data_IF_495600054612
#
_entry.id   IF_495600054612
#
_cell.length_a   1.000
_cell.length_b   1.000
_cell.length_c   1.000
_cell.angle_alpha   90.00
_cell.angle_beta   90.00
_cell.angle_gamma   90.00
#
_symmetry.space_group_name_H-M   'P 1'
#
loop_
_entity.id
_entity.type
_entity.pdbx_description
1 polymer ?
#
# COMPACT_ATOMS: atom_id res chain seq x y z
N UNK A 1 13.72 -7.50 13.39
CA UNK A 1 15.10 -6.90 13.27
C UNK A 1 15.49 -6.82 11.70
N UNK A 2 15.61 -7.85 10.57
CA UNK A 2 15.67 -8.24 9.50
C UNK A 2 15.21 -6.78 8.78
N UNK A 3 13.45 -6.56 8.82
CA UNK A 3 13.42 -5.38 7.85
C UNK A 3 13.90 -4.14 8.13
N UNK A 4 14.18 -4.07 9.60
CA UNK A 4 14.98 -2.32 10.06
C UNK A 4 15.84 -2.35 9.44
N UNK A 5 17.14 -3.45 9.70
CA UNK A 5 18.14 -3.35 9.18
C UNK A 5 19.07 -3.71 7.75
N UNK A 6 18.32 -4.53 7.02
CA UNK A 6 18.39 -5.27 5.97
C UNK A 6 17.50 -4.74 5.03
N UNK A 7 16.53 -4.02 4.74
CA UNK A 7 15.73 -3.91 3.84
C UNK A 7 15.36 -1.86 4.27
N UNK A 8 15.35 -1.36 5.76
CA UNK A 8 15.19 0.10 5.47
C UNK A 8 16.54 0.44 5.36
N UNK A 9 17.73 0.18 6.11
CA UNK A 9 19.12 0.53 6.53
C UNK A 9 20.26 0.00 5.44
N UNK A 10 19.99 -1.13 4.95
CA UNK A 10 20.18 -1.92 3.67
C UNK A 10 22.19 -2.26 4.84
N UNK A 11 21.99 -2.52 6.03
CA UNK A 11 22.97 -3.15 6.62
C UNK A 11 22.84 -4.89 6.68
N UNK A 12 23.91 -5.35 6.36
CA UNK A 12 24.06 -7.02 6.39
C UNK A 12 23.69 -7.25 8.47
N UNK A 13 23.30 -8.33 8.52
CA UNK A 13 22.76 -8.61 9.69
C UNK A 13 23.39 -10.41 9.73
N UNK A 14 23.72 -10.68 10.77
CA UNK A 14 24.56 -11.66 11.79
C UNK A 14 23.22 -11.75 13.16
N UNK A 15 22.85 -13.09 13.43
CA UNK A 15 22.74 -13.65 14.76
C UNK A 15 23.32 -14.45 15.67
N UNK A 16 24.20 -14.02 16.78
CA UNK A 16 24.38 -15.14 17.61
C UNK A 16 23.48 -15.39 19.16
N UNK A 17 23.11 -16.61 19.54
CA UNK A 17 22.68 -16.34 21.11
C UNK A 17 23.70 -17.02 21.79
N UNK A 18 25.03 -16.79 21.48
CA UNK A 18 26.24 -16.91 22.47
C UNK A 18 27.13 -16.42 22.93
N UNK A 19 27.03 -15.71 24.10
CA UNK A 19 27.80 -14.74 24.77
C UNK A 19 29.16 -14.69 24.19
N UNK A 20 30.17 -15.92 24.67
CA UNK A 20 31.72 -15.84 23.74
C UNK A 20 31.78 -15.55 22.53
N UNK A 21 30.88 -15.64 21.41
CA UNK A 21 30.95 -15.25 20.10
C UNK A 21 30.36 -13.89 19.61
N UNK A 22 29.55 -13.15 20.55
CA UNK A 22 29.03 -11.41 20.58
C UNK A 22 30.95 -10.97 21.60
N UNK A 23 31.58 -11.22 22.61
CA UNK A 23 32.41 -10.82 22.74
C UNK A 23 33.57 -10.71 22.16
N UNK A 24 33.82 -12.17 21.49
CA UNK A 24 34.57 -11.85 20.31
C UNK A 24 34.72 -11.02 19.05
N UNK A 25 33.46 -11.11 18.44
CA UNK A 25 33.01 -10.03 17.28
C UNK A 25 33.93 -8.80 17.94
N UNK A 26 34.83 -8.03 17.17
CA UNK A 26 35.48 -6.89 16.83
C UNK A 26 34.14 -5.65 16.17
N UNK A 27 33.33 -6.32 15.54
CA UNK A 27 32.33 -5.15 14.69
C UNK A 27 31.72 -4.48 15.38
N UNK A 28 30.63 -3.55 14.21
CA UNK A 28 29.19 -3.36 15.26
C UNK A 28 28.22 -4.32 15.62
N UNK A 29 28.07 -4.37 17.00
CA UNK A 29 26.97 -5.52 17.63
C UNK A 29 26.36 -5.41 18.48
N UNK A 30 25.10 -5.41 18.61
CA UNK A 30 23.67 -4.73 19.64
C UNK A 30 23.74 -6.46 20.63
N UNK A 31 23.55 -5.81 21.74
CA UNK A 31 22.42 -7.15 22.41
C UNK A 31 21.09 -6.53 22.89
N UNK A 32 20.48 -7.47 22.65
CA UNK A 32 18.37 -7.18 22.74
C UNK A 32 17.89 -7.95 23.99
N UNK A 33 18.10 -8.13 24.78
CA UNK A 33 18.06 -8.58 26.06
C UNK A 33 17.47 -7.99 26.76
N UNK A 34 16.91 -8.41 27.78
CA UNK A 34 16.39 -8.15 29.21
C UNK A 34 17.08 -7.25 30.00
N UNK A 35 18.86 -7.50 30.08
CA UNK A 35 19.71 -7.28 30.91
C UNK A 35 20.69 -6.50 30.26
N UNK A 36 21.53 -5.88 30.23
CA UNK A 36 22.92 -5.73 29.53
C UNK A 36 24.23 -6.61 29.87
N UNK A 37 24.64 -6.93 28.69
CA UNK A 37 26.04 -7.81 29.50
C UNK A 37 26.87 -6.90 29.89
N UNK A 38 27.51 -5.67 29.26
CA UNK A 38 28.42 -4.78 29.97
C UNK A 38 28.24 -3.53 29.11
N UNK A 39 29.23 -2.40 28.82
CA UNK A 39 28.65 -1.24 27.91
C UNK A 39 29.16 -1.26 26.45
N UNK A 40 27.78 -2.26 25.97
CA UNK A 40 28.01 -2.52 24.58
C UNK A 40 26.54 -1.97 24.27
N UNK A 41 26.66 -1.75 22.83
CA UNK A 41 24.79 -0.93 22.43
C UNK A 41 23.62 -1.80 22.81
N UNK A 42 23.23 -1.46 23.85
CA UNK A 42 22.04 -2.22 24.40
C UNK A 42 20.96 -1.69 24.15
N UNK A 43 19.77 -2.92 23.44
CA UNK A 43 18.40 -2.34 23.33
C UNK A 43 18.22 -3.15 24.36
N UNK A 44 17.12 -2.33 25.19
CA UNK A 44 16.27 -3.48 26.29
C UNK A 44 14.89 -3.97 25.45
N UNK A 45 14.94 -5.48 25.26
CA UNK A 45 13.52 -6.09 24.46
C UNK A 45 12.67 -6.20 25.59
N UNK A 46 11.35 -5.67 24.87
CA UNK A 46 10.12 -6.40 25.71
C UNK A 46 10.17 -7.68 25.53
N UNK A 47 8.71 -8.10 25.91
CA UNK A 47 7.85 -9.11 26.15
C UNK A 47 7.49 -9.80 24.68
N UNK A 48 7.19 -9.02 23.89
CA UNK A 48 6.23 -9.49 22.65
C UNK A 48 6.85 -10.01 21.85
N UNK A 49 7.83 -10.17 21.18
CA UNK A 49 8.57 -10.49 20.43
C UNK A 49 9.18 -12.23 21.16
N UNK A 50 8.62 -12.85 22.01
CA UNK A 50 8.85 -13.62 22.75
C UNK A 50 7.28 -14.73 23.15
N UNK A 51 6.72 -13.76 23.07
CA UNK A 51 5.24 -14.61 23.14
C UNK A 51 4.80 -14.76 22.45
N UNK A 52 4.32 -16.11 22.39
CA UNK A 52 3.46 -16.79 21.36
C UNK A 52 2.09 -16.61 21.10
N UNK A 53 1.27 -16.14 19.97
CA UNK A 53 0.09 -16.00 19.94
C UNK A 53 -0.44 -14.42 20.14
N UNK A 54 -1.75 -13.85 20.21
CA UNK A 54 -2.27 -12.32 20.34
C UNK A 54 -2.83 -12.43 21.65
N UNK A 55 -2.03 -11.47 22.80
CA UNK A 55 -2.37 -11.26 23.62
C UNK A 55 -3.12 -10.24 23.64
N UNK A 56 -3.58 -9.42 24.33
CA UNK A 56 -4.18 -7.45 24.28
C UNK A 56 -3.03 -6.86 25.35
N UNK A 57 -3.06 -5.67 24.57
CA UNK A 57 -1.59 -5.04 24.91
C UNK A 57 -2.10 -3.55 25.10
N UNK A 58 -1.48 -2.90 26.39
CA UNK A 58 -2.21 -1.47 26.52
C UNK A 58 -0.93 -0.95 26.25
N UNK A 59 -0.74 -0.44 25.59
CA UNK A 59 0.42 0.96 24.86
C UNK A 59 0.61 2.39 25.72
N UNK A 60 1.43 2.46 25.98
CA UNK A 60 1.79 3.85 26.73
C UNK A 60 2.37 4.75 25.20
N UNK A 61 1.96 5.78 25.16
CA UNK A 61 2.92 6.55 23.55
C UNK A 61 3.46 6.96 24.22
N UNK A 62 5.65 7.35 23.72
CA UNK A 62 6.15 8.33 24.61
C UNK A 62 6.36 8.94 23.14
N UNK A 63 7.46 10.26 23.50
CA UNK A 63 7.88 10.77 22.32
C UNK A 63 9.31 10.81 22.41
N UNK A 64 9.76 10.73 21.40
CA UNK A 64 11.01 10.67 21.07
C UNK A 64 11.78 11.63 20.03
N UNK A 65 11.91 12.70 20.25
CA UNK A 65 12.60 13.88 20.00
C UNK A 65 11.04 14.25 19.05
N UNK A 66 10.39 14.54 19.11
CA UNK A 66 9.01 14.81 18.51
C UNK A 66 8.65 13.76 17.22
N UNK A 67 8.51 12.47 17.73
CA UNK A 67 8.19 10.87 16.99
C UNK A 67 7.45 9.97 17.86
N UNK A 68 6.73 9.82 17.82
CA UNK A 68 5.54 8.95 18.94
C UNK A 68 6.85 7.58 19.10
N UNK A 69 6.23 7.08 20.23
CA UNK A 69 6.96 5.40 20.01
C UNK A 69 6.21 4.99 21.29
N UNK A 70 6.32 3.57 21.46
CA UNK A 70 5.45 2.73 22.44
C UNK A 70 6.50 1.83 22.39
N UNK A 71 6.59 0.64 23.58
CA UNK A 71 7.01 -0.05 24.16
C UNK A 71 8.35 0.50 25.23
N UNK A 72 8.44 1.55 26.34
CA UNK A 72 9.20 2.40 26.76
C UNK A 72 10.40 0.81 27.30
N UNK A 73 11.33 1.29 27.18
CA UNK A 73 12.95 0.58 27.65
C UNK A 73 12.98 1.63 29.02
N UNK A 74 13.53 0.69 29.92
CA UNK A 74 14.78 1.29 30.73
C UNK A 74 15.64 2.15 30.59
N UNK A 75 16.04 3.08 31.69
CA UNK A 75 17.40 4.18 31.13
C UNK A 75 18.48 3.42 31.19
N UNK A 76 19.28 1.90 31.14
CA UNK A 76 19.81 1.36 30.79
C UNK A 76 19.68 1.03 29.25
N UNK A 77 18.82 0.78 28.67
CA UNK A 77 18.69 0.98 27.08
C UNK A 77 19.28 2.11 26.69
N UNK A 78 19.87 1.87 25.05
CA UNK A 78 20.55 3.16 24.75
C UNK A 78 19.48 3.85 24.02
N UNK A 79 18.09 2.89 23.44
CA UNK A 79 17.34 3.90 22.86
C UNK A 79 15.78 3.93 24.14
N UNK A 80 14.76 4.65 24.27
CA UNK A 80 13.69 5.27 24.84
C UNK A 80 12.92 4.09 24.49
N UNK A 81 12.37 3.13 23.75
CA UNK A 81 12.03 2.27 23.38
C UNK A 81 12.39 1.03 22.67
N UNK A 82 11.95 -0.15 23.06
CA UNK A 82 11.77 -1.61 21.99
C UNK A 82 11.37 -0.93 20.74
N UNK A 83 12.49 -0.83 20.16
CA UNK A 83 12.24 -0.16 18.38
C UNK A 83 11.88 -1.60 17.11
N UNK A 84 12.34 -2.52 18.03
CA UNK A 84 11.80 -3.78 17.21
C UNK A 84 10.45 -4.51 17.68
N UNK A 85 10.05 -4.61 18.73
CA UNK A 85 8.79 -5.01 19.18
C UNK A 85 7.79 -3.76 18.55
N UNK A 86 7.68 -2.42 18.72
CA UNK A 86 7.17 -1.52 18.35
C UNK A 86 6.86 -1.26 16.52
N UNK A 87 8.20 -1.68 16.07
CA UNK A 87 7.79 -1.69 14.69
C UNK A 87 7.28 -3.27 14.12
N UNK A 88 7.68 -4.31 14.87
CA UNK A 88 6.37 -5.70 14.77
C UNK A 88 5.46 -5.46 14.95
N UNK A 89 4.87 -4.88 16.19
CA UNK A 89 2.99 -4.52 16.37
C UNK A 89 2.79 -3.53 14.61
N UNK A 90 3.13 -2.46 14.32
CA UNK A 90 3.14 -1.79 13.41
C UNK A 90 2.60 -2.77 11.94
N UNK A 91 3.78 -3.40 11.78
CA UNK A 91 4.19 -3.92 10.67
C UNK A 91 3.22 -5.34 10.14
N UNK A 92 3.60 -6.29 11.24
CA UNK A 92 2.33 -7.50 11.17
C UNK A 92 0.69 -7.00 11.31
N UNK A 93 0.51 -5.87 12.08
CA UNK A 93 -1.17 -5.20 11.91
C UNK A 93 -1.75 -5.77 13.44
N UNK A 94 -0.62 -6.11 14.60
CA UNK A 94 -1.10 -6.57 15.58
C UNK A 94 -2.48 -5.87 16.10
N UNK A 95 -2.64 -4.77 16.05
CA UNK A 95 -4.32 -4.17 16.13
C UNK A 95 -5.28 -4.63 15.93
N UNK A 96 -5.22 -5.43 14.29
CA UNK A 96 -6.23 -6.23 13.39
C UNK A 96 -6.87 -7.62 14.20
N UNK A 97 -5.39 -8.12 14.72
CA UNK A 97 -6.10 -9.19 15.32
C UNK A 97 -6.51 -9.17 16.63
N UNK A 98 -7.24 -8.38 17.69
CA UNK A 98 -7.61 -7.72 18.68
C UNK A 98 -9.02 -7.89 18.48
N UNK A 99 -10.01 -7.31 18.89
CA UNK A 99 -11.52 -7.12 18.51
C UNK A 99 -11.75 -5.79 18.36
N UNK A 100 -12.10 -5.44 17.45
CA UNK A 100 -12.15 -4.26 16.85
C UNK A 100 -13.93 -4.07 15.43
N UNK A 101 -14.29 -2.88 15.49
CA UNK A 101 -15.55 -2.34 14.53
C UNK A 101 -14.99 -2.33 13.05
N UNK A 102 -15.39 -3.21 12.29
CA UNK A 102 -14.91 -3.33 10.87
C UNK A 102 -16.14 -2.52 9.99
N UNK A 103 -15.86 -1.45 9.18
CA UNK A 103 -16.47 -0.66 8.82
C UNK A 103 -17.71 -1.96 7.93
N UNK A 104 -18.60 -1.47 7.23
CA UNK A 104 -19.56 -2.10 5.74
C UNK A 104 -18.85 -2.78 4.89
N UNK A 105 -17.33 -2.90 4.81
CA UNK A 105 -16.70 -4.21 3.64
C UNK A 105 -15.55 -4.41 4.74
N UNK A 106 -15.74 -4.76 5.77
CA UNK A 106 -15.05 -5.68 6.41
C UNK A 106 -13.70 -5.00 7.04
N UNK A 107 -13.44 -3.95 6.88
CA UNK A 107 -12.32 -3.05 6.93
C UNK A 107 -11.64 -2.56 8.08
N UNK A 108 -10.25 -2.58 8.78
CA UNK A 108 -10.18 -1.86 9.66
C UNK A 108 -10.39 -0.42 9.67
N UNK A 109 -10.67 0.45 11.04
CA UNK A 109 -11.44 1.76 10.72
C UNK A 109 -9.73 2.34 11.07
N UNK A 110 -9.00 3.64 10.34
CA UNK A 110 -8.22 4.05 10.61
C UNK A 110 -8.43 5.03 12.27
N UNK A 111 -9.53 4.95 12.43
CA UNK A 111 -9.38 5.29 13.97
C UNK A 111 -9.30 4.89 14.41
N UNK A 112 -9.74 3.88 15.26
CA UNK A 112 -9.25 2.52 15.92
C UNK A 112 -7.65 2.02 16.19
N UNK A 113 -6.81 2.81 14.86
CA UNK A 113 -5.57 2.67 14.65
C UNK A 113 -4.75 3.56 15.27
N UNK A 114 -3.48 3.57 16.37
CA UNK A 114 -3.15 3.96 17.22
C UNK A 114 -2.13 5.06 16.69
N UNK A 115 -1.93 5.10 15.63
CA UNK A 115 -1.49 5.97 14.34
C UNK A 115 -2.45 7.11 14.12
N UNK A 116 -3.80 6.87 13.96
CA UNK A 116 -4.70 7.65 13.90
C UNK A 116 -4.84 8.70 15.44
N UNK A 117 -5.25 7.97 16.31
CA UNK A 117 -5.85 8.34 17.78
C UNK A 117 -4.63 9.24 18.39
N UNK A 118 -2.82 9.09 18.15
CA UNK A 118 -1.69 9.80 17.90
C UNK A 118 -1.38 10.65 17.27
N UNK A 119 -1.93 11.08 16.10
CA UNK A 119 -1.63 11.49 15.40
C UNK A 119 -0.63 11.69 14.25
N UNK A 120 0.45 10.33 14.32
CA UNK A 120 0.88 10.03 13.48
C UNK A 120 0.79 9.11 11.65
N UNK A 121 -0.17 9.25 11.91
CA UNK A 121 -0.78 8.26 10.58
C UNK A 121 0.00 8.27 9.18
N UNK A 122 0.62 10.11 8.98
CA UNK A 122 1.14 10.76 7.83
C UNK A 122 2.38 10.52 8.24
N UNK A 123 2.85 9.80 9.04
CA UNK A 123 4.49 9.53 9.49
C UNK A 123 4.85 8.46 8.75
N UNK A 124 6.00 7.53 8.47
CA UNK A 124 6.44 6.28 7.65
C UNK A 124 7.43 6.10 9.07
N UNK A 125 6.32 6.20 10.73
CA UNK A 125 6.79 5.62 11.63
C UNK A 125 8.33 4.88 11.70
N UNK A 126 8.03 3.37 11.32
CA UNK A 126 9.05 2.38 11.33
C UNK A 126 10.29 2.70 10.60
N UNK A 127 10.32 3.73 9.77
CA UNK A 127 11.09 3.86 8.85
C UNK A 127 11.75 5.40 9.49
N UNK A 128 11.41 5.81 10.25
CA UNK A 128 11.97 7.16 11.15
C UNK A 128 12.87 6.67 12.37
N UNK A 129 11.96 5.66 12.92
CA UNK A 129 12.52 4.94 14.09
C UNK A 129 13.83 4.16 13.62
N UNK A 130 14.00 3.51 12.40
CA UNK A 130 14.94 2.72 11.71
C UNK A 130 16.38 3.87 11.99
N UNK A 131 15.89 5.11 10.81
CA UNK A 131 17.04 6.19 10.72
C UNK A 131 17.36 6.97 12.17
N UNK A 132 16.72 7.07 12.65
CA UNK A 132 17.27 7.19 14.21
C UNK A 132 17.71 5.92 14.89
N UNK A 133 17.79 5.32 14.58
CA UNK A 133 18.43 4.09 15.61
C UNK A 133 19.90 3.80 14.92
N UNK A 134 19.74 4.22 13.24
CA UNK A 134 21.19 4.62 12.03
C UNK A 134 21.88 5.60 12.85
N UNK A 135 21.25 6.57 13.24
CA UNK A 135 22.05 7.64 13.86
C UNK A 135 22.87 7.59 15.31
N UNK A 136 22.18 6.44 16.12
CA UNK A 136 22.94 6.48 17.83
C UNK A 136 23.55 5.01 16.84
N UNK A 137 23.47 4.38 16.03
CA UNK A 137 24.66 3.26 15.87
C UNK A 137 25.67 4.27 15.51
N UNK A 138 25.93 4.84 14.16
CA UNK A 138 26.91 5.67 13.82
C UNK A 138 27.60 6.69 14.68
N UNK A 139 26.78 6.73 16.24
CA UNK A 139 27.33 7.57 17.13
C UNK A 139 28.50 6.36 18.18
N UNK A 140 27.93 5.55 18.16
CA UNK A 140 28.92 3.82 18.57
C UNK A 140 29.77 3.63 17.67
N UNK A 141 29.36 3.12 16.43
CA UNK A 141 30.17 2.75 15.77
C UNK A 141 30.30 3.17 14.53
N UNK A 142 31.21 4.57 14.25
CA UNK A 142 31.64 5.65 12.93
C UNK A 142 31.58 4.80 11.73
N UNK A 143 32.46 3.86 11.84
CA UNK A 143 32.69 2.78 10.60
C UNK A 143 31.67 1.89 10.45
N UNK A 144 30.79 1.91 10.97
CA UNK A 144 29.25 1.62 10.07
C UNK A 144 28.62 1.66 8.59
N UNK A 145 29.21 0.74 7.88
CA UNK A 145 28.51 1.12 6.80
C UNK A 145 27.05 0.92 6.10
N UNK A 146 26.51 1.28 5.11
CA UNK A 146 25.78 0.94 4.62
C UNK A 146 25.32 1.31 3.18
N UNK A 147 24.58 0.49 2.59
CA UNK A 147 23.87 0.58 1.28
C UNK A 147 22.89 1.70 0.99
N UNK A 148 23.38 2.95 1.27
CA UNK A 148 21.89 4.23 0.82
C UNK A 148 21.00 3.77 -0.14
N UNK A 149 19.68 3.73 0.26
CA UNK A 149 18.84 3.92 -0.78
C UNK A 149 18.38 5.16 -1.55
N UNK A 150 17.95 5.39 -2.21
CA UNK A 150 17.27 6.65 -2.89
C UNK A 150 16.13 6.52 -2.71
N UNK A 151 15.02 7.59 -2.90
CA UNK A 151 14.23 7.77 -2.85
C UNK A 151 13.16 7.16 -4.24
N UNK A 152 12.38 6.19 -3.89
CA UNK A 152 11.64 6.04 -5.17
C UNK A 152 10.06 5.97 -5.17
N UNK A 153 9.40 5.87 -6.43
CA UNK A 153 7.47 6.36 -6.66
C UNK A 153 7.34 5.52 -7.28
N UNK A 154 6.09 5.10 -6.83
CA UNK A 154 5.36 4.58 -7.80
C UNK A 154 3.62 4.67 -8.10
N UNK A 155 3.55 4.99 -8.93
CA UNK A 155 1.75 5.11 -8.97
C UNK A 155 1.29 4.01 -9.35
N UNK A 156 -0.05 3.83 -8.48
CA UNK A 156 -0.81 2.56 -9.18
C UNK A 156 -2.29 2.86 -9.30
N UNK A 157 -2.37 2.06 -10.83
CA UNK A 157 -3.69 3.00 -11.14
C UNK A 157 -4.76 1.15 -11.26
N UNK A 158 -5.51 1.75 -10.03
CA UNK A 158 -6.75 1.02 -9.95
C UNK A 158 -8.08 1.18 -11.08
N UNK A 159 -8.42 -0.25 -11.88
CA UNK A 159 -9.38 0.00 -13.17
C UNK A 159 -10.14 -1.28 -13.16
N UNK A 160 -11.64 -0.73 -11.55
CA UNK A 160 -12.18 -1.60 -11.49
C UNK A 160 -12.95 -1.63 -12.03
N UNK A 161 -13.43 -0.15 -13.46
CA UNK A 161 -14.33 -0.98 -14.57
C UNK A 161 -13.30 0.09 -15.84
N UNK A 162 -13.79 -0.39 -16.69
CA UNK A 162 -12.60 0.21 -17.79
C UNK A 162 -12.96 1.32 -18.44
N UNK A 163 -14.39 1.20 -18.68
CA UNK A 163 -15.34 2.77 -19.67
C UNK A 163 -16.74 2.80 -18.33
N UNK A 164 -16.98 4.17 -18.83
CA UNK A 164 -18.14 4.38 -17.83
C UNK A 164 -19.47 4.26 -18.68
N UNK A 165 -19.62 4.23 -20.44
CA UNK A 165 -20.28 3.79 -20.96
C UNK A 165 -20.28 2.54 -22.07
N UNK A 166 -19.24 3.21 -22.55
CA UNK A 166 -18.83 2.07 -23.82
C UNK A 166 -18.08 0.57 -23.36
N UNK A 167 -18.69 -0.65 -24.06
CA UNK A 167 -18.55 -1.89 -24.10
C UNK A 167 -18.83 -2.64 -22.57
N UNK A 168 -20.39 -1.88 -22.07
CA UNK A 168 -21.52 -2.21 -21.33
C UNK A 168 -21.95 -3.35 -21.78
N UNK A 169 -22.63 -3.60 -22.51
CA UNK A 169 -23.24 -3.68 -23.38
C UNK A 169 -24.84 -3.22 -23.80
N UNK A 170 -25.34 -3.80 -24.83
CA UNK A 170 -26.57 -2.64 -24.93
C UNK A 170 -27.60 -2.72 -24.22
N UNK A 171 -28.21 -3.60 -23.24
CA UNK A 171 -29.63 -3.61 -22.59
C UNK A 171 -28.87 -2.64 -21.67
N UNK A 172 -27.51 -2.94 -21.07
CA UNK A 172 -27.38 -2.34 -19.90
C UNK A 172 -27.37 -0.65 -19.99
N UNK A 173 -26.69 -0.44 -21.41
CA UNK A 173 -26.48 0.62 -22.14
C UNK A 173 -27.68 1.62 -22.32
N UNK A 174 -28.99 0.82 -22.52
CA UNK A 174 -30.09 1.62 -22.59
C UNK A 174 -31.12 1.45 -21.00
N UNK A 175 -30.68 0.93 -20.15
CA UNK A 175 -31.24 0.92 -18.69
C UNK A 175 -30.87 1.91 -18.09
N UNK A 176 -29.54 1.89 -18.46
CA UNK A 176 -28.75 3.33 -17.73
C UNK A 176 -28.98 4.99 -18.72
N UNK A 177 -29.62 4.38 -19.48
CA UNK A 177 -30.25 5.96 -20.12
C UNK A 177 -31.04 6.33 -19.79
N UNK A 178 -31.81 5.20 -20.09
CA UNK A 178 -33.64 5.29 -18.92
C UNK A 178 -33.05 5.89 -17.38
N UNK A 179 -32.59 5.65 -16.78
CA UNK A 179 -32.07 5.93 -15.29
C UNK A 179 -31.49 7.35 -15.52
N UNK A 180 -30.42 7.64 -16.28
CA UNK A 180 -30.21 8.78 -16.22
C UNK A 180 -31.18 10.10 -17.20
N UNK A 181 -31.79 9.78 -17.86
CA UNK A 181 -33.18 10.67 -18.30
C UNK A 181 -33.98 11.00 -16.83
N UNK A 182 -34.38 9.42 -16.24
CA UNK A 182 -35.42 9.81 -14.97
C UNK A 182 -35.26 10.04 -13.44
N UNK A 183 -33.89 10.31 -13.90
CA UNK A 183 -33.25 10.93 -12.69
C UNK A 183 -33.10 12.29 -12.99
N UNK A 184 -32.85 12.75 -14.04
CA UNK A 184 -32.67 14.29 -14.81
C UNK A 184 -31.34 14.68 -15.23
N UNK A 185 -30.48 13.56 -15.11
CA UNK A 185 -28.95 13.87 -15.25
C UNK A 185 -28.87 14.02 -16.83
N UNK A 186 -29.31 15.45 -17.54
CA UNK A 186 -28.95 14.92 -18.79
C UNK A 186 -27.99 15.37 -19.71
N UNK A 187 -26.75 15.73 -18.46
CA UNK A 187 -25.63 15.82 -18.56
C UNK A 187 -24.88 14.72 -19.45
N UNK A 188 -25.06 13.55 -18.61
CA UNK A 188 -24.94 12.61 -18.73
C UNK A 188 -25.59 11.53 -19.61
N UNK A 189 -26.96 11.81 -19.95
CA UNK A 189 -27.36 11.59 -21.07
C UNK A 189 -26.77 11.88 -22.56
N UNK A 190 -26.60 12.90 -22.64
CA UNK A 190 -25.43 13.72 -24.05
C UNK A 190 -24.44 13.26 -24.00
N UNK A 191 -23.50 12.57 -22.84
CA UNK A 191 -22.28 12.41 -22.76
C UNK A 191 -22.60 11.09 -23.70
N UNK A 192 -23.51 9.98 -22.97
CA UNK A 192 -23.57 8.73 -23.37
C UNK A 192 -23.78 8.74 -24.41
N UNK A 193 -24.44 9.21 -25.44
CA UNK A 193 -25.20 9.45 -26.56
C UNK A 193 -23.96 9.60 -27.73
N UNK A 194 -23.20 10.89 -26.96
CA UNK A 194 -21.89 11.14 -27.77
C UNK A 194 -20.99 10.30 -27.83
N UNK A 195 -20.74 9.33 -26.90
CA UNK A 195 -19.81 8.26 -26.64
C UNK A 195 -20.25 6.79 -27.77
N UNK A 196 -21.84 7.01 -27.77
CA UNK A 196 -21.97 5.13 -28.42
C UNK A 196 -21.75 5.51 -30.08
N UNK A 197 -21.91 7.12 -30.05
CA UNK A 197 -22.05 7.04 -31.89
C UNK A 197 -20.44 7.78 -32.08
N UNK A 198 -19.80 7.25 -30.95
CA UNK A 198 -18.03 7.62 -31.16
C UNK A 198 -17.83 8.99 -31.68
N UNK A 199 -18.63 9.89 -31.07
CA UNK A 199 -18.28 11.34 -31.59
C UNK A 199 -16.99 11.69 -30.07
N UNK A 200 -17.52 11.20 -29.31
CA UNK A 200 -16.88 11.69 -27.70
C UNK A 200 -16.15 10.21 -27.84
N UNK A 201 -14.84 10.62 -26.85
CA UNK A 201 -14.09 9.50 -25.98
C UNK A 201 -14.83 9.10 -24.88
N UNK A 202 -14.73 7.63 -24.68
CA UNK A 202 -15.20 7.56 -23.33
C UNK A 202 -14.58 8.22 -22.02
N UNK A 203 -14.73 8.82 -21.05
CA UNK A 203 -14.52 9.78 -19.90
C UNK A 203 -13.42 8.21 -19.31
N UNK A 204 -13.52 7.63 -18.82
CA UNK A 204 -12.76 6.33 -18.21
C UNK A 204 -11.54 5.54 -20.00
N UNK A 205 -11.30 6.10 -20.74
CA UNK A 205 -10.90 5.63 -21.38
C UNK A 205 -9.61 6.76 -21.50
N UNK A 206 -8.73 6.97 -20.26
CA UNK A 206 -8.23 7.67 -20.58
C UNK A 206 -6.05 7.11 -20.46
N UNK A 207 -6.59 5.67 -20.71
CA UNK A 207 -5.03 4.90 -20.70
C UNK A 207 -3.45 5.48 -21.27
N UNK A 208 -3.89 5.56 -22.56
CA UNK A 208 -2.74 6.77 -23.63
C UNK A 208 -2.26 7.72 -22.81
N UNK A 209 -3.13 8.51 -22.04
CA UNK A 209 -3.11 9.69 -21.65
C UNK A 209 -2.03 9.98 -20.97
N UNK A 210 -2.37 8.82 -19.46
CA UNK A 210 -1.46 8.09 -18.25
C UNK A 210 -0.41 7.72 -18.94
N UNK A 211 0.06 6.52 -19.35
CA UNK A 211 0.77 5.60 -20.05
C UNK A 211 1.82 6.72 -20.94
N UNK A 212 1.51 7.82 -21.88
CA UNK A 212 2.47 8.94 -22.12
C UNK A 212 2.96 10.03 -21.16
N UNK A 213 1.87 9.94 -19.65
CA UNK A 213 2.60 10.92 -18.55
C UNK A 213 3.88 10.21 -18.04
N UNK A 214 3.47 8.82 -17.96
CA UNK A 214 4.64 8.20 -17.33
C UNK A 214 5.64 7.56 -18.10
N UNK A 215 5.74 7.88 -19.70
CA UNK A 215 6.87 7.42 -20.40
C UNK A 215 7.70 8.77 -20.32
N UNK A 216 6.72 9.71 -20.33
CA UNK A 216 7.83 11.68 -20.54
C UNK A 216 8.25 11.53 -19.26
N UNK A 217 8.01 11.45 -18.01
CA UNK A 217 8.45 11.85 -16.69
C UNK A 217 9.11 10.58 -16.35
N UNK A 218 9.41 9.52 -16.91
CA UNK A 218 10.01 8.06 -16.64
C UNK A 218 9.58 7.81 -15.27
N UNK A 219 8.25 7.38 -14.71
CA UNK A 219 7.60 7.56 -13.79
C UNK A 219 7.19 6.15 -13.74
N UNK A 220 7.33 5.34 -12.65
CA UNK A 220 7.30 3.45 -12.40
C UNK A 220 5.57 3.68 -12.75
N UNK A 221 4.16 2.95 -13.26
CA UNK A 221 3.69 2.65 -13.28
C UNK A 221 3.05 1.61 -13.39
N UNK A 222 2.19 0.94 -12.60
CA UNK A 222 1.35 -0.34 -12.40
C UNK A 222 0.06 -0.24 -13.17
N UNK A 223 -0.80 -0.73 -13.73
CA UNK A 223 -2.66 -0.97 -14.19
C UNK A 223 -2.62 -2.24 -13.19
N UNK A 224 -4.00 -2.32 -12.29
CA UNK A 224 -4.76 -3.06 -11.52
C UNK A 224 -6.05 -3.19 -12.02
N UNK A 225 -6.36 -4.49 -13.23
CA UNK A 225 -7.09 -4.16 -14.07
C UNK A 225 -8.12 -5.44 -13.23
N UNK A 226 -9.43 -5.14 -13.06
CA UNK A 226 -10.69 -6.19 -12.58
C UNK A 226 -11.07 -6.91 -13.91
N UNK A 227 -10.38 -8.37 -13.90
CA UNK A 227 -10.71 -9.14 -14.83
C UNK A 227 -11.54 -9.94 -14.30
N UNK A 228 -13.00 -9.66 -13.66
CA UNK A 228 -14.11 -10.53 -13.27
C UNK A 228 -15.80 -10.69 -13.71
N UNK A 229 -16.04 -11.39 -12.89
CA UNK A 229 -17.43 -11.40 -13.78
C UNK A 229 -18.44 -10.54 -13.22
N UNK A 230 -19.61 -10.11 -13.57
CA UNK A 230 -20.60 -9.17 -13.13
C UNK A 230 -20.91 -9.54 -11.66
N UNK A 231 -20.91 -8.95 -10.77
CA UNK A 231 -21.63 -9.13 -9.09
C UNK A 231 -22.48 -7.49 -8.82
N UNK A 232 -23.06 -7.29 -7.93
CA UNK A 232 -23.39 -6.52 -7.13
C UNK A 232 -22.36 -5.05 -6.78
N UNK A 233 -21.18 -5.88 -6.85
CA UNK A 233 -19.84 -4.68 -6.16
C UNK A 233 -18.96 -4.48 -7.15
N UNK A 234 -19.08 -5.60 -8.40
CA UNK A 234 -18.13 -5.22 -9.84
C UNK A 234 -18.82 -5.40 -10.98
N UNK A 235 -18.90 -4.06 -11.55
CA UNK A 235 -19.55 -3.50 -12.55
C UNK A 235 -18.89 -3.60 -13.75
N UNK A 236 -18.12 -4.34 -13.99
CA UNK A 236 -17.22 -4.26 -15.41
C UNK A 236 -17.81 -4.72 -16.52
N UNK A 237 -16.76 -4.04 -17.74
CA UNK A 237 -16.97 -5.12 -18.62
C UNK A 237 -17.01 -6.91 -18.64
N UNK A 238 -17.63 -6.93 -19.32
CA UNK A 238 -17.66 -8.37 -19.54
C UNK A 238 -16.12 -8.97 -20.12
N UNK A 239 -15.70 -10.18 -19.22
CA UNK A 239 -14.57 -10.55 -19.55
C UNK A 239 -14.39 -11.46 -21.05
N UNK A 240 -15.56 -11.78 -21.38
CA UNK A 240 -15.29 -12.08 -23.14
C UNK A 240 -15.05 -11.17 -23.99
N UNK A 241 -15.27 -9.83 -23.26
CA UNK A 241 -15.47 -9.10 -24.44
C UNK A 241 -13.67 -8.94 -25.50
N UNK A 242 -13.50 -9.01 -26.46
CA UNK A 242 -12.60 -8.64 -27.62
C UNK A 242 -12.16 -7.29 -27.35
N UNK A 243 -12.86 -6.23 -27.29
CA UNK A 243 -12.42 -4.59 -26.93
C UNK A 243 -11.88 -4.71 -25.88
N UNK A 244 -12.21 -5.04 -24.68
CA UNK A 244 -11.64 -5.29 -23.34
C UNK A 244 -10.30 -6.21 -23.14
N UNK A 245 -9.83 -7.37 -23.97
CA UNK A 245 -9.18 -7.77 -23.63
C UNK A 245 -8.29 -6.97 -24.57
N UNK A 246 -8.06 -6.80 -25.53
CA UNK A 246 -7.25 -5.85 -26.79
C UNK A 246 -6.88 -4.48 -25.90
N UNK A 247 -7.37 -3.73 -25.43
CA UNK A 247 -7.48 -2.54 -24.29
C UNK A 247 -6.43 -3.26 -23.00
N UNK A 248 -6.84 -4.54 -22.45
CA UNK A 248 -5.41 -4.91 -21.01
C UNK A 248 -4.04 -5.24 -22.02
N UNK A 249 -4.05 -6.37 -23.51
CA UNK A 249 -3.15 -6.31 -24.17
C UNK A 249 -2.17 -4.82 -24.49
N UNK A 250 -3.06 -4.36 -25.11
CA UNK A 250 -2.55 -2.34 -25.48
C UNK A 250 -1.67 -1.91 -24.35
N UNK A 251 -1.97 -1.74 -22.88
CA UNK A 251 -1.94 -1.31 -21.84
C UNK A 251 -0.84 -2.04 -21.60
N UNK A 252 -0.73 -3.42 -21.13
CA UNK A 252 0.66 -4.14 -21.10
C UNK A 252 1.33 -4.48 -22.21
N UNK A 253 1.72 -3.63 -23.25
CA UNK A 253 2.94 -3.74 -24.23
C UNK A 253 3.86 -2.24 -23.65
N UNK A 254 2.54 -1.53 -23.29
CA UNK A 254 3.87 -0.05 -22.41
C UNK A 254 3.87 -0.37 -20.94
N UNK A 255 3.43 -0.71 -20.04
CA UNK A 255 3.27 -1.05 -18.38
C UNK A 255 2.68 -2.40 -18.19
N UNK A 256 3.45 -2.59 -16.99
CA UNK A 256 2.94 -3.62 -15.88
C UNK A 256 1.43 -3.42 -15.62
N UNK A 257 1.04 -4.65 -15.93
CA UNK A 257 -0.59 -5.46 -15.81
C UNK A 257 -0.77 -6.06 -14.52
N UNK A 258 -1.46 -5.94 -13.57
CA UNK A 258 -1.38 -6.62 -12.43
C UNK A 258 -3.39 -6.97 -11.87
N UNK A 259 -3.54 -7.94 -11.65
CA UNK A 259 -4.97 -8.33 -11.66
C UNK A 259 -5.47 -7.39 -9.82
N UNK A 260 -6.48 -6.38 -10.06
CA UNK A 260 -7.34 -6.19 -9.28
C UNK A 260 -8.14 -7.27 -8.87
N UNK A 261 -8.41 -7.87 -8.02
CA UNK A 261 -9.52 -8.80 -6.91
C UNK A 261 -10.39 -8.26 -7.01
N UNK A 262 -11.82 -9.26 -7.71
CA UNK A 262 -13.38 -9.11 -7.77
C UNK A 262 -13.23 -8.67 -5.91
N UNK A 263 -14.44 -8.33 -5.50
CA UNK A 263 -15.47 -7.99 -4.39
C UNK A 263 -15.68 -9.54 -4.05
N UNK A 264 -15.87 -10.43 -4.52
CA UNK A 264 -16.44 -11.26 -4.79
C UNK A 264 -15.25 -12.75 -4.05
N UNK A 265 -14.12 -12.48 -4.68
CA UNK A 265 -13.30 -13.62 -4.64
C UNK A 265 -12.27 -13.26 -3.36
N UNK A 266 -12.53 -11.64 -2.39
CA UNK A 266 -12.16 -11.91 -1.05
C UNK A 266 -12.02 -13.40 -0.23
N UNK A 267 -13.20 -13.70 -0.31
CA UNK A 267 -13.36 -15.04 0.31
C UNK A 267 -13.33 -16.38 -0.31
N UNK A 268 -13.37 -16.45 -1.75
CA UNK A 268 -13.64 -17.25 -2.37
C UNK A 268 -12.11 -17.61 -3.26
N UNK A 269 -11.26 -18.56 -2.63
CA UNK A 269 -10.01 -18.81 -3.31
C UNK A 269 -9.79 -19.66 -4.67
N UNK A 270 -10.77 -20.31 -5.09
CA UNK A 270 -10.61 -20.75 -6.17
C UNK A 270 -11.20 -19.29 -7.63
N UNK A 271 -12.16 -18.88 -6.65
CA UNK A 271 -12.58 -17.50 -7.98
C UNK A 271 -11.24 -16.69 -8.01
N UNK A 272 -10.73 -16.29 -7.17
CA UNK A 272 -9.19 -15.54 -6.94
C UNK A 272 -8.24 -16.49 -7.90
N UNK A 273 -7.80 -17.60 -8.05
CA UNK A 273 -7.05 -18.39 -8.74
C UNK A 273 -7.79 -18.36 -10.31
N UNK A 274 -9.16 -18.27 -10.65
CA UNK A 274 -9.74 -18.15 -11.56
C UNK A 274 -9.38 -16.91 -12.47
N UNK A 275 -9.97 -15.36 -11.84
CA UNK A 275 -9.67 -14.46 -12.35
C UNK A 275 -7.85 -14.24 -12.38
N UNK A 276 -6.98 -14.64 -11.70
CA UNK A 276 -5.54 -14.78 -12.08
C UNK A 276 -5.66 -15.03 -13.62
N UNK A 277 -5.66 -16.38 -13.18
CA UNK A 277 -5.85 -17.25 -14.51
C UNK A 277 -6.03 -16.80 -15.70
N UNK A 278 -7.21 -16.18 -15.95
CA UNK A 278 -7.81 -15.57 -16.87
C UNK A 278 -7.30 -14.28 -17.44
N UNK A 279 -6.66 -13.73 -16.71
CA UNK A 279 -6.08 -12.72 -16.91
C UNK A 279 -4.56 -12.66 -17.76
N UNK A 280 -4.10 -14.00 -16.76
CA UNK A 280 -2.95 -14.47 -17.20
C UNK A 280 -2.74 -15.09 -19.18
N UNK A 281 -3.69 -15.67 -19.06
CA UNK A 281 -3.92 -15.70 -20.30
C UNK A 281 -4.11 -14.49 -21.65
N UNK A 282 -4.80 -13.74 -20.64
CA UNK A 282 -5.15 -12.31 -22.44
C UNK A 282 -3.22 -11.76 -22.20
N UNK A 283 -2.84 -11.79 -21.20
CA UNK A 283 -2.09 -11.17 -21.22
C UNK A 283 -0.54 -11.74 -21.94
N UNK A 284 -0.80 -13.14 -21.99
CA UNK A 284 0.11 -14.40 -21.99
C UNK A 284 1.46 -13.91 -21.26
N UNK A 285 1.93 -13.50 -19.63
CA UNK A 285 2.26 -13.56 -19.12
C UNK A 285 2.00 -13.79 -17.45
N UNK A 286 3.00 -13.99 -16.19
CA UNK A 286 2.66 -14.70 -15.11
C UNK A 286 1.80 -13.12 -14.94
N UNK A 287 1.22 -13.11 -13.44
CA UNK A 287 0.33 -12.29 -12.92
C UNK A 287 0.65 -12.56 -11.35
N UNK A 288 2.16 -11.84 -11.09
CA UNK A 288 2.22 -11.82 -9.70
C UNK A 288 1.87 -10.42 -8.68
N UNK A 289 1.60 -9.69 -8.97
CA UNK A 289 0.82 -9.09 -8.37
C UNK A 289 -0.67 -8.82 -7.79
N UNK A 290 -0.98 -8.73 -6.82
CA UNK A 290 -2.75 -8.40 -6.60
C UNK A 290 -3.31 -7.00 -5.83
N UNK A 291 -4.39 -6.59 -6.29
CA UNK A 291 -4.75 -5.30 -5.53
C UNK A 291 -6.67 -6.07 -4.76
N UNK A 292 -6.95 -6.30 -3.70
CA UNK A 292 -7.88 -6.66 -3.61
C UNK A 292 -9.17 -5.06 -3.27
N UNK A 293 -10.46 -5.23 -3.65
CA UNK A 293 -11.70 -4.64 -3.98
C UNK A 293 -11.90 -3.86 -2.88
N UNK A 294 -12.03 -2.51 -2.68
CA UNK A 294 -12.51 -1.65 -1.90
C UNK A 294 -10.85 -1.68 -0.70
N UNK A 295 -9.69 -2.22 -1.04
CA UNK A 295 -8.66 -2.45 -0.35
C UNK A 295 -8.79 -3.22 1.27
N UNK A 296 -9.68 -3.76 1.15
CA UNK A 296 -10.31 -4.90 1.97
C UNK A 296 -8.78 -5.98 2.56
N UNK A 297 -8.23 -5.77 3.68
CA UNK A 297 -7.29 -6.84 4.32
C UNK A 297 -8.15 -7.49 4.98
N UNK A 298 -8.19 -8.64 5.63
CA UNK A 298 -8.49 -9.34 6.80
C UNK A 298 -7.60 -9.98 7.23
N UNK A 299 -6.73 -9.71 8.15
CA UNK A 299 -5.44 -10.25 8.83
C UNK A 299 -5.66 -11.52 9.72
N UNK A 300 -4.91 -12.34 9.14
CA UNK A 300 -4.12 -13.31 7.94
C UNK A 300 -4.51 -13.69 6.95
N UNK A 301 -5.69 -14.04 7.16
CA UNK A 301 -6.39 -14.50 5.85
C UNK A 301 -5.82 -14.12 4.26
N UNK A 302 -6.47 -12.79 3.99
CA UNK A 302 -5.92 -12.06 2.86
C UNK A 302 -4.80 -12.61 2.77
N UNK A 303 -4.09 -12.62 3.31
CA UNK A 303 -2.67 -13.14 2.91
C UNK A 303 -2.18 -14.33 2.46
N UNK A 304 -2.74 -15.05 3.53
CA UNK A 304 -2.56 -16.76 3.25
C UNK A 304 -3.55 -17.07 1.89
N UNK A 305 -4.58 -16.45 1.78
CA UNK A 305 -5.28 -16.57 0.08
C UNK A 305 -4.38 -16.30 -0.86
N UNK A 306 -3.74 -14.60 -0.62
CA UNK A 306 -3.02 -14.56 -1.85
C UNK A 306 -1.78 -15.46 -2.10
N UNK A 307 -1.18 -16.41 -1.15
CA UNK A 307 -0.11 -16.77 -1.25
C UNK A 307 -0.43 -18.58 -1.64
N UNK A 308 -1.96 -18.87 -1.48
CA UNK A 308 -2.17 -19.67 -1.98
C UNK A 308 -2.74 -19.58 -3.60
N UNK A 309 -3.02 -18.46 -4.18
CA UNK A 309 -3.05 -18.05 -5.36
C UNK A 309 -2.36 -17.70 -6.01
N UNK A 310 -0.85 -18.49 -5.45
CA UNK A 310 0.27 -17.92 -5.86
C UNK A 310 1.03 -16.52 -6.67
N UNK A 311 0.33 -15.41 -5.70
CA UNK A 311 0.55 -14.41 -5.52
C UNK A 311 1.97 -13.75 -4.83
N UNK A 312 2.87 -13.29 -5.28
CA UNK A 312 3.96 -12.94 -4.48
C UNK A 312 4.23 -11.07 -4.13
N UNK A 313 3.02 -10.24 -4.37
CA UNK A 313 3.64 -9.14 -4.00
C UNK A 313 2.01 -8.40 -4.32
N UNK A 314 1.11 -7.97 -3.12
CA UNK A 314 0.10 -7.37 -2.89
C UNK A 314 0.12 -5.52 -2.64
N UNK A 315 -0.41 -5.02 -3.06
CA UNK A 315 -0.38 -3.49 -3.00
C UNK A 315 -1.99 -2.85 -2.54
N UNK A 316 -2.49 -4.26 -1.61
CA UNK A 316 -3.99 -3.32 -0.80
C UNK A 316 -3.51 -2.91 0.44
N UNK A 317 -2.68 -3.05 1.10
CA UNK A 317 -1.75 -2.60 2.18
C UNK A 317 -2.19 -0.68 2.18
N UNK A 318 -3.47 -0.32 2.79
CA UNK A 318 -3.51 1.37 3.08
C UNK A 318 -4.42 1.71 3.43
N UNK A 319 -4.97 3.38 3.45
CA UNK A 319 -7.02 3.82 3.79
C UNK A 319 -7.07 4.10 2.28
N UNK A 320 -8.36 4.09 2.21
CA UNK A 320 -8.89 4.25 1.26
C UNK A 320 -9.39 5.98 1.65
N UNK A 321 -9.79 6.26 2.53
CA UNK A 321 -10.45 7.22 2.81
C UNK A 321 -9.27 8.09 4.19
N UNK A 322 -8.26 8.16 4.29
CA UNK A 322 -7.06 8.77 4.99
C UNK A 322 -5.50 8.70 4.39
N UNK A 323 -5.28 10.25 4.55
CA UNK A 323 -4.03 10.12 3.72
C UNK A 323 -2.80 9.27 4.92
N UNK A 324 -1.84 8.59 4.76
CA UNK A 324 -0.93 8.32 5.24
C UNK A 324 -1.08 6.12 5.12
N UNK A 325 0.37 5.93 6.48
CA UNK A 325 0.71 4.76 6.10
C UNK A 325 0.31 3.87 7.39
N UNK A 326 -0.69 2.88 6.63
CA UNK A 326 -1.24 2.29 7.73
C UNK A 326 -0.47 1.03 8.31
N UNK A 327 0.28 0.65 7.44
CA UNK A 327 1.37 -0.18 8.23
C UNK A 327 2.66 0.57 9.22
N UNK A 328 2.79 1.85 9.37
CA UNK A 328 3.47 2.70 9.77
C UNK A 328 4.58 2.75 8.93
N UNK A 329 4.65 2.12 7.70
CA UNK A 329 6.01 2.23 7.08
C UNK A 329 5.84 2.55 5.35
N UNK A 330 7.20 2.98 4.93
CA UNK A 330 6.73 3.23 2.84
C UNK A 330 7.92 2.25 2.59
N UNK A 331 8.46 1.21 3.52
CA UNK A 331 9.08 0.14 3.01
C UNK A 331 8.42 -0.59 2.78
N UNK A 332 8.76 -1.98 1.57
CA UNK A 332 8.19 -3.06 1.37
C UNK A 332 8.68 -4.39 2.04
N UNK A 333 7.83 -4.96 3.04
CA UNK A 333 8.30 -6.00 4.03
C UNK A 333 7.63 -6.92 3.49
N UNK A 334 7.77 -8.27 4.12
CA UNK A 334 6.89 -9.70 4.34
C UNK A 334 6.30 -9.90 5.40
N UNK A 335 5.05 -9.79 5.02
CA UNK A 335 3.85 -10.29 6.24
C UNK A 335 4.25 -11.56 6.76
N UNK A 336 3.93 -11.26 8.07
CA UNK A 336 4.18 -11.80 9.76
C UNK A 336 2.98 -12.57 9.97
N UNK A 337 2.76 -13.85 9.86
CA UNK A 337 1.55 -14.25 10.14
C UNK A 337 1.28 -14.67 11.85
N UNK A 338 0.90 -14.14 12.56
CA UNK A 338 1.32 -14.00 14.27
C UNK A 338 0.49 -15.92 14.92
N UNK A 339 -0.45 -16.05 14.04
CA UNK A 339 -0.54 -16.82 14.41
C UNK A 339 -0.55 -18.66 14.12
N UNK A 340 0.64 -18.60 13.20
CA UNK A 340 1.44 -19.41 12.79
C UNK A 340 2.90 -19.15 13.09
N UNK A 341 3.26 -18.19 13.63
CA UNK A 341 4.43 -17.43 13.92
C UNK A 341 5.27 -17.97 12.69
N UNK A 342 5.50 -17.53 11.65
CA UNK A 342 5.94 -17.69 10.06
C UNK A 342 5.99 -16.28 9.33
N UNK A 343 7.57 -15.67 8.83
CA UNK A 343 7.04 -15.10 7.80
C UNK A 343 6.54 -16.08 6.78
N UNK A 344 6.05 -14.59 5.93
CA UNK A 344 5.05 -15.31 5.34
C UNK A 344 6.11 -15.02 3.61
N UNK A 345 6.21 -15.47 2.55
CA UNK A 345 6.73 -15.08 1.69
C UNK A 345 6.03 -13.78 0.36
N UNK A 346 5.17 -13.78 0.89
CA UNK A 346 4.33 -12.48 0.01
C UNK A 346 4.79 -10.77 0.44
N UNK A 347 5.21 -10.02 -0.01
CA UNK A 347 5.66 -9.12 0.00
C UNK A 347 4.12 -8.02 -0.21
N UNK A 348 4.28 -7.16 1.27
CA UNK A 348 3.25 -6.08 0.89
C UNK A 348 3.86 -4.96 0.31
N UNK A 349 3.46 -3.89 -0.03
CA UNK A 349 3.41 -2.64 -0.57
C UNK A 349 2.80 -2.08 -0.54
N UNK A 350 2.70 -1.02 0.64
CA UNK A 350 1.75 -0.07 1.76
C UNK A 350 2.11 1.42 0.56
N UNK A 351 0.78 1.58 0.45
CA UNK A 351 0.17 3.03 -0.14
C UNK A 351 -0.05 4.08 1.00
N UNK A 352 0.20 5.15 0.39
CA UNK A 352 0.19 6.24 1.55
C UNK A 352 -1.24 7.10 1.16
N UNK A 353 -1.12 6.96 -0.04
CA UNK A 353 -1.78 7.99 -0.83
C UNK A 353 -3.55 7.42 -1.95
N UNK A 354 -4.35 8.13 -1.37
CA UNK A 354 -5.62 7.31 -2.35
C UNK A 354 -6.37 8.16 -2.88
N UNK A 355 -6.99 8.37 -3.96
CA UNK A 355 -8.11 9.69 -4.97
C UNK A 355 -9.22 9.63 -4.26
N UNK A 356 -9.28 8.93 -3.21
CA UNK A 356 -10.93 9.64 -2.89
C UNK A 356 -10.55 9.50 -1.29
N UNK A 357 -9.15 9.80 -1.15
CA UNK A 357 -8.97 10.38 0.33
C UNK A 357 -8.41 12.27 -0.09
N UNK A 358 -7.99 12.06 -1.17
CA UNK A 358 -7.79 13.50 -1.80
C UNK A 358 -9.12 13.99 -2.19
N UNK A 359 -9.61 13.53 -2.68
CA UNK A 359 -11.37 13.97 -3.07
C UNK A 359 -12.08 14.76 -2.37
N UNK A 360 -12.11 14.03 -0.91
CA UNK A 360 -12.24 15.00 0.04
C UNK A 360 -11.61 16.73 0.23
N UNK A 361 -10.98 16.79 -0.38
CA UNK A 361 -10.37 18.42 -0.15
C UNK A 361 -10.48 19.17 -1.61
N UNK A 362 -11.19 20.04 -1.22
CA UNK A 362 -11.93 21.62 -2.14
C UNK A 362 -10.83 21.53 -2.97
N UNK A 363 -10.10 22.13 -2.66
CA UNK A 363 -8.70 23.18 -3.59
C UNK A 363 -7.52 22.42 -3.71
N UNK A 364 -7.38 22.60 -5.57
CA UNK A 364 -6.44 22.04 -6.07
C UNK A 364 -5.07 21.82 -5.31
N UNK A 365 -4.62 22.90 -5.19
CA UNK A 365 -3.20 23.93 -4.70
C UNK A 365 -3.43 22.87 -2.92
N UNK A 366 -4.19 22.88 -2.50
CA UNK A 366 -4.28 21.87 -1.12
C UNK A 366 -3.83 20.57 -1.11
N UNK A 367 -4.49 19.83 -2.47
CA UNK A 367 -4.75 18.45 -2.60
C UNK A 367 -2.82 18.27 -3.16
N UNK A 368 -2.20 19.55 -4.32
CA UNK A 368 -0.75 19.45 -4.19
C UNK A 368 -0.05 19.31 -3.05
N UNK A 369 -0.37 20.16 -2.26
CA UNK A 369 -0.15 20.36 -0.65
C UNK A 369 0.33 19.14 0.24
N UNK A 370 -0.86 18.56 0.18
CA UNK A 370 -1.24 16.91 0.98
C UNK A 370 -0.04 16.10 0.26
N UNK A 371 -0.04 15.67 -0.82
CA UNK A 371 0.85 14.84 -1.62
C UNK A 371 2.46 15.17 -1.45
N UNK A 372 2.90 16.52 -1.33
CA UNK A 372 3.49 16.82 -1.21
C UNK A 372 4.52 17.13 0.03
N UNK A 373 3.62 17.25 1.25
CA UNK A 373 4.38 16.57 2.88
C UNK A 373 4.38 15.61 3.16
N UNK A 374 3.85 14.55 2.61
CA UNK A 374 3.82 12.95 2.37
C UNK A 374 5.02 12.62 1.50
N UNK A 375 5.02 13.00 0.46
CA UNK A 375 5.80 12.73 -0.36
C UNK A 375 7.56 13.48 0.41
N UNK A 376 7.64 14.53 1.13
CA UNK A 376 8.46 14.96 2.02
C UNK A 376 9.05 13.91 2.93
N UNK A 377 7.96 13.40 3.86
CA UNK A 377 8.12 12.50 5.34
C UNK A 377 8.91 11.42 4.55
N UNK A 378 8.64 10.68 3.27
CA UNK A 378 9.14 9.76 2.49
C UNK A 378 10.47 10.03 1.95
N UNK A 379 10.51 11.25 1.62
CA UNK A 379 12.29 11.60 1.13
C UNK A 379 12.90 11.77 2.08
N UNK A 380 12.75 12.12 3.01
CA UNK A 380 13.68 12.07 4.91
C UNK A 380 14.05 11.42 5.25
N UNK A 381 13.46 9.74 4.62
CA UNK A 381 13.78 8.13 4.95
C UNK A 381 14.10 7.39 3.59
N UNK A 382 14.44 8.42 2.59
CA UNK A 382 14.71 7.69 1.20
C UNK A 382 14.00 6.49 1.21
N UNK A 383 12.31 6.67 1.40
CA UNK A 383 11.69 4.88 0.88
C UNK A 383 11.12 5.04 -0.38
N UNK A 384 9.71 4.56 -0.53
CA UNK A 384 9.16 4.27 -1.66
C UNK A 384 7.20 4.93 -1.27
N UNK A 385 7.72 6.03 -2.24
CA UNK A 385 5.71 6.26 -2.08
C UNK A 385 4.98 5.72 -3.16
N UNK A 386 4.02 5.13 -2.69
CA UNK A 386 3.00 4.64 -3.47
C UNK A 386 1.64 5.17 -3.29
N UNK A 387 1.19 6.02 -4.68
CA UNK A 387 0.43 6.44 -4.86
C UNK A 387 -1.21 5.75 -5.50
N UNK A 388 -2.25 6.17 -5.08
CA UNK A 388 -3.62 4.84 -5.31
C UNK A 388 -4.62 5.84 -6.16
N UNK A 389 -4.53 6.11 -7.83
CA UNK A 389 -5.40 6.84 -8.53
C UNK A 389 -6.09 5.33 -9.43
N UNK A 390 -7.51 6.03 -9.56
CA UNK A 390 -8.84 5.37 -10.37
C UNK A 390 -8.71 5.59 -11.42
N UNK A 391 -8.96 4.88 -12.99
CA UNK A 391 -9.09 5.63 -13.76
C UNK A 391 -10.13 5.98 -14.04
N UNK A 392 -11.48 6.07 -13.03
CA UNK A 392 -12.83 6.55 -12.54
C UNK A 392 -12.84 8.20 -12.40
N UNK A 393 -11.63 8.06 -10.95
CA UNK A 393 -11.57 9.51 -11.01
C UNK A 393 -11.13 10.88 -11.61
N UNK A 394 -9.67 10.04 -12.49
CA UNK A 394 -8.58 10.56 -13.60
C UNK A 394 -9.63 11.09 -14.77
N UNK A 395 -10.99 10.12 -14.97
CA UNK A 395 -11.38 10.39 -16.49
C UNK A 395 -12.85 11.11 -15.97
N UNK A 396 -13.49 11.76 -14.56
CA UNK A 396 -14.70 12.43 -13.91
C UNK A 396 -14.07 13.69 -14.51
N UNK A 397 -14.45 14.53 -14.91
CA UNK A 397 -14.96 16.20 -15.03
C UNK A 397 -15.71 17.20 -14.56
N UNK A 398 -16.65 16.24 -13.91
CA UNK A 398 -18.10 16.57 -13.30
C UNK A 398 -17.56 17.66 -11.99
N UNK A 399 -16.58 17.22 -11.44
CA UNK A 399 -16.23 18.20 -10.19
C UNK A 399 -14.87 19.20 -10.14
N UNK A 400 -13.68 18.44 -10.72
CA UNK A 400 -12.15 19.00 -10.76
C UNK A 400 -11.68 18.06 -12.33
N UNK A 401 -10.57 18.91 -13.15
CA UNK A 401 -10.01 17.87 -13.59
C UNK A 401 -8.52 17.31 -13.00
N UNK A 402 -9.20 16.33 -12.76
CA UNK A 402 -8.27 15.07 -11.92
C UNK A 402 -7.06 15.05 -13.10
N UNK A 403 -6.72 14.21 -13.97
CA UNK A 403 -5.81 14.47 -14.80
C UNK A 403 -5.15 15.32 -14.83
N UNK A 404 -5.03 16.54 -14.84
CA UNK A 404 -4.21 17.88 -14.94
C UNK A 404 -3.90 18.02 -13.34
N UNK A 405 -4.63 17.68 -11.81
CA UNK A 405 -3.35 17.48 -10.91
C UNK A 405 -2.70 16.27 -10.90
N UNK A 406 -2.89 14.83 -10.77
CA UNK A 406 -2.41 14.12 -11.18
C UNK A 406 -0.85 14.40 -12.27
N UNK A 407 -1.08 14.95 -12.77
CA UNK A 407 0.13 15.13 -13.87
C UNK A 407 0.86 15.94 -13.72
N UNK A 408 0.27 16.95 -12.61
CA UNK A 408 1.32 17.93 -11.35
C UNK A 408 2.41 16.75 -10.70
N UNK A 409 1.34 16.25 -9.75
CA UNK A 409 1.76 15.06 -9.40
C UNK A 409 3.14 14.13 -9.77
N UNK A 410 2.60 13.49 -10.72
CA UNK A 410 3.85 12.86 -11.62
C UNK A 410 5.06 13.59 -11.73
N UNK A 411 4.60 14.73 -12.40
CA UNK A 411 5.61 15.53 -12.79
C UNK A 411 6.67 16.11 -11.74
N UNK A 412 6.25 16.23 -10.17
CA UNK A 412 6.90 16.50 -8.94
C UNK A 412 7.75 15.32 -8.49
N UNK A 413 7.37 14.22 -8.82
CA UNK A 413 8.20 12.75 -8.90
C UNK A 413 9.32 12.54 -9.44
N UNK A 414 9.36 13.33 -10.73
CA UNK A 414 9.92 13.19 -11.82
C UNK A 414 11.89 14.19 -11.17
N UNK A 415 12.72 13.14 -10.66
CA UNK A 415 13.93 13.35 -10.03
C UNK A 415 15.03 12.96 -11.20
#
# INVERSE_FOLDING_TARGET
>A
MRHIFVNILGIELDFTTKVEEFIKHTGAKITYTKQPLQNEFFIRSNELLFEQGINDIQLNIADWDGIPCFFQAGEKSILPFDIFSASFFMLSRYEEYLPHVKDIHGRFSPKDSIAFQNGFLQKPVVDIWAFKLLEALKERFPELEQKNKVYDFISVIDVATSHCYANRGVVRGLVGLLLDIGTLKLKRVVERIAVGINRRKDPYDNYAEIIALHNKYKVKCNFFFQFADYSKYDKNVSTNSIRFKSLIKYVADYVPVSLAASYSSFSDLELLKKEKANLEVVINRPVNNSKMRYNRVDVPQTYRNLIAAEFTDDYTMGYTFELGFRAGTCTTFQFYDIPLEVKQPIKVHPFAVHDISLSKIKKNQDVLRQVQLITNEVKKVNGTLITMFSNEVLGNKEDRDWMAIYAEIIKEQHV
#
